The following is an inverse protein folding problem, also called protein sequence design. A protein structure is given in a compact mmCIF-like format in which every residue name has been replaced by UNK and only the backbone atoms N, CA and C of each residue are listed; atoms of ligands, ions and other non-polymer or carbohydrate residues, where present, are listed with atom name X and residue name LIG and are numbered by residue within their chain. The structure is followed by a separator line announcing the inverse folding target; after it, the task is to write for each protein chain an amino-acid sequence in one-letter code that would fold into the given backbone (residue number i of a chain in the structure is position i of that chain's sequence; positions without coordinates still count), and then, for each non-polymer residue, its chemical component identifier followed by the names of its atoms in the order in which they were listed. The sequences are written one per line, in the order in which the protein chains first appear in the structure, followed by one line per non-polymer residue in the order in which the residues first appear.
data_IF_316609567547
#
_entry.id   IF_316609567547
#
_cell.length_a   1.000
_cell.length_b   1.000
_cell.length_c   1.000
_cell.angle_alpha   90.00
_cell.angle_beta   90.00
_cell.angle_gamma   90.00
#
_symmetry.space_group_name_H-M   'P 1'
#
loop_
_entity.id
_entity.type
_entity.pdbx_description
1 polymer ?
#
# COMPACT_ATOMS: atom_id res chain seq x y z
N UNK A 1 3.76 -9.37 9.82
CA UNK A 1 1.81 -9.48 10.44
C UNK A 1 1.54 -8.39 10.75
N UNK A 2 1.64 -8.01 11.65
CA UNK A 2 0.87 -6.79 12.50
C UNK A 2 0.76 -5.29 11.31
N UNK A 3 2.38 -5.18 11.06
CA UNK A 3 2.48 -3.79 10.22
C UNK A 3 1.90 -4.50 8.78
N UNK A 4 1.66 -5.73 8.26
CA UNK A 4 0.69 -5.86 6.66
C UNK A 4 -0.32 -5.48 7.48
N UNK A 5 -1.38 -6.37 7.98
CA UNK A 5 -2.77 -5.87 8.17
C UNK A 5 -2.87 -4.48 8.23
N UNK A 6 -1.50 -3.19 8.66
CA UNK A 6 -2.12 -2.40 9.06
C UNK A 6 -1.45 -1.46 7.80
N UNK A 7 -0.71 -1.93 7.00
CA UNK A 7 -0.41 -1.75 5.18
C UNK A 7 -1.67 -1.69 4.22
N UNK A 8 -2.45 -3.03 4.48
CA UNK A 8 -3.35 -3.16 4.04
C UNK A 8 -4.19 -2.49 3.91
N UNK A 9 -4.68 -2.22 5.57
CA UNK A 9 -5.94 -1.13 6.07
C UNK A 9 -5.71 0.11 5.10
N UNK A 10 -4.12 0.74 5.46
CA UNK A 10 -4.07 2.11 4.86
C UNK A 10 -3.97 2.23 3.71
N UNK A 11 -3.68 1.00 2.60
CA UNK A 11 -3.87 0.42 1.26
C UNK A 11 -5.56 0.69 0.54
N UNK A 12 -6.12 0.12 1.13
CA UNK A 12 -7.50 0.22 1.19
C UNK A 12 -8.24 1.31 0.94
N UNK A 13 -7.49 2.23 2.22
CA UNK A 13 -7.82 3.85 2.47
C UNK A 13 -7.75 4.36 1.13
N UNK A 14 -6.16 4.79 0.63
CA UNK A 14 -5.98 5.28 -0.01
C UNK A 14 -6.27 5.25 -1.09
N UNK A 15 -7.04 3.95 -2.23
CA UNK A 15 -8.20 4.00 -3.14
C UNK A 15 -9.37 4.74 -2.76
N UNK A 16 -9.81 4.37 -1.31
CA UNK A 16 -10.88 4.74 -0.86
C UNK A 16 -10.77 6.28 -0.97
N UNK A 17 -9.94 6.92 -0.83
CA UNK A 17 -9.52 8.77 -0.99
C UNK A 17 -9.31 8.62 -2.16
N UNK A 18 -8.61 8.02 -3.06
CA UNK A 18 -8.66 8.30 -4.60
C UNK A 18 -10.16 8.43 -5.05
N UNK A 19 -10.99 7.71 -5.17
CA UNK A 19 -12.61 7.24 -5.25
C UNK A 19 -13.32 8.27 -4.65
N UNK A 20 -12.77 9.08 -3.77
CA UNK A 20 -14.12 9.82 -3.11
C UNK A 20 -13.32 11.47 -4.06
N UNK A 21 -12.13 12.19 -4.21
CA UNK A 21 -12.04 13.05 -5.20
C UNK A 21 -11.57 13.13 -6.17
N UNK A 22 -11.09 12.08 -7.09
CA UNK A 22 -10.99 11.71 -8.66
C UNK A 22 -12.59 11.41 -9.39
N UNK A 23 -12.90 12.42 -10.13
CA UNK A 23 -13.80 12.09 -11.42
C UNK A 23 -13.58 11.70 -12.78
N UNK A 24 -12.25 11.28 -13.17
CA UNK A 24 -11.47 10.79 -14.38
C UNK A 24 -11.34 9.25 -13.62
N UNK A 25 -12.46 8.49 -14.67
CA UNK A 25 -13.12 7.49 -14.88
C UNK A 25 -12.06 6.30 -15.08
N UNK A 26 -11.04 6.77 -15.66
CA UNK A 26 -9.69 5.59 -15.51
C UNK A 26 -9.62 5.67 -14.55
N UNK A 27 -8.86 6.82 -14.12
CA UNK A 27 -8.06 6.41 -12.80
C UNK A 27 -9.50 5.80 -11.24
N UNK A 28 -10.74 5.91 -11.82
CA UNK A 28 -11.70 5.44 -10.92
C UNK A 28 -11.86 4.00 -11.19
N UNK A 29 -11.57 3.28 -12.47
CA UNK A 29 -11.33 1.92 -12.60
C UNK A 29 -10.23 1.29 -11.90
N UNK A 30 -8.95 2.00 -12.43
CA UNK A 30 -7.73 1.44 -11.75
C UNK A 30 -8.03 1.48 -10.30
N UNK A 31 -8.76 2.47 -9.45
CA UNK A 31 -8.35 2.65 -7.83
C UNK A 31 -9.89 1.74 -7.72
N UNK A 32 -10.81 1.42 -8.33
CA UNK A 32 -11.81 -0.30 -7.91
C UNK A 32 -10.72 -1.38 -8.18
N UNK A 33 -10.57 -1.91 -9.45
CA UNK A 33 -9.48 -2.82 -9.52
C UNK A 33 -8.69 -3.01 -8.44
N UNK A 34 -7.58 -2.27 -7.84
CA UNK A 34 -6.59 -2.83 -6.79
C UNK A 34 -7.42 -2.74 -5.38
N UNK A 35 -8.26 -1.67 -5.36
CA UNK A 35 -8.98 -1.77 -4.19
C UNK A 35 -9.89 -3.09 -3.55
N UNK A 36 -10.39 -4.01 -4.78
CA UNK A 36 -10.43 -5.36 -4.54
C UNK A 36 -9.60 -6.14 -4.51
N UNK A 37 -8.55 -5.83 -4.35
CA UNK A 37 -7.34 -6.93 -4.48
C UNK A 37 -6.58 -6.46 -2.94
N UNK A 38 -6.87 -5.16 -2.63
CA UNK A 38 -6.13 -4.93 -0.90
C UNK A 38 -6.61 -5.23 -0.14
N UNK A 39 -8.23 -5.58 -0.33
CA UNK A 39 -9.20 -6.31 0.33
C UNK A 39 -9.20 -7.72 0.34
N UNK A 40 -8.93 -8.32 -0.29
CA UNK A 40 -8.27 -9.30 -0.62
C UNK A 40 -7.11 -10.06 0.27
N UNK A 41 -6.12 -9.05 -0.23
CA UNK A 41 -4.68 -9.66 0.84
C UNK A 41 -5.16 -8.85 2.52
N UNK A 42 -5.92 -8.11 2.87
CA UNK A 42 -6.13 -8.09 4.14
C UNK A 42 -7.05 -9.03 5.00
N UNK A 43 -7.96 -9.73 3.92
CA UNK A 43 -8.37 -11.13 4.38
C UNK A 43 -6.89 -12.15 4.58
N UNK A 44 -6.93 -12.68 3.63
CA UNK A 44 -5.70 -13.50 3.70
C UNK A 44 -4.91 -13.35 4.70
N UNK A 45 -4.34 -11.94 5.32
CA UNK A 45 -3.94 -11.59 6.45
C UNK A 45 -4.55 -11.93 7.47
N UNK A 46 -5.39 -11.73 7.99
CA UNK A 46 -6.60 -11.36 8.99
C UNK A 46 -7.02 -12.79 9.29
N UNK A 47 -6.95 -13.62 8.31
CA UNK A 47 -7.44 -15.14 8.52
C UNK A 47 -6.16 -15.75 9.58
N UNK A 48 -4.85 -15.10 9.46
CA UNK A 48 -4.11 -15.71 9.63
C UNK A 48 -3.54 -14.89 11.20
N UNK A 49 -3.83 -13.97 11.08
CA UNK A 49 -3.56 -13.03 12.70
C UNK A 49 -4.44 -13.30 13.64
N UNK A 50 -4.04 -14.18 14.77
CA UNK A 50 -4.75 -13.85 15.95
C UNK A 50 -4.96 -12.66 16.35
N UNK A 51 -6.20 -12.02 16.74
CA UNK A 51 -7.03 -10.81 17.31
C UNK A 51 -6.23 -9.92 18.10
N UNK A 52 -5.33 -10.36 18.77
CA UNK A 52 -3.96 -10.16 19.65
C UNK A 52 -3.01 -9.43 18.83
N UNK A 53 -2.56 -9.77 17.83
CA UNK A 53 -1.93 -9.29 17.10
C UNK A 53 -2.47 -8.49 15.74
N UNK A 54 -3.66 -7.71 15.52
CA UNK A 54 -3.92 -6.74 14.93
C UNK A 54 -3.84 -5.84 15.28
N UNK A 55 -3.74 -4.15 14.84
CA UNK A 55 -2.97 -3.09 14.70
C UNK A 55 -4.00 -2.38 15.78
N UNK A 56 -3.60 -2.09 16.53
CA UNK A 56 -4.15 -1.37 17.91
C UNK A 56 -4.57 0.16 17.11
N UNK A 57 -3.50 0.63 15.95
CA UNK A 57 -4.24 2.22 15.50
C UNK A 57 -4.54 1.75 14.06
N UNK A 58 -5.32 1.25 14.14
CA UNK A 58 -6.15 1.01 12.89
C UNK A 58 -7.17 2.68 12.91
N UNK A 59 -7.83 3.35 13.07
CA UNK A 59 -8.14 4.55 13.19
C UNK A 59 -7.31 5.32 12.24
N UNK A 60 -5.81 5.71 13.09
CA UNK A 60 -5.02 6.37 12.30
C UNK A 60 -4.39 5.96 10.99
N UNK A 61 -4.28 4.74 10.81
CA UNK A 61 -3.76 4.31 9.69
C UNK A 61 -4.64 4.68 8.30
N UNK A 62 -6.22 4.38 9.10
CA UNK A 62 -7.47 4.60 7.87
C UNK A 62 -7.61 5.84 7.70
N UNK A 63 -7.01 6.74 8.27
CA UNK A 63 -7.02 8.50 8.19
C UNK A 63 -5.90 8.94 7.27
N UNK A 64 -4.75 8.23 7.73
CA UNK A 64 -3.07 8.75 6.86
C UNK A 64 -3.46 8.01 5.48
N UNK A 65 -4.18 6.49 5.04
CA UNK A 65 -4.51 6.23 3.91
C UNK A 65 -5.32 6.90 3.25
N UNK A 66 -6.45 7.06 3.59
CA UNK A 66 -7.22 8.14 2.92
C UNK A 66 -6.91 9.60 2.35
N UNK A 67 -6.01 10.13 3.63
CA UNK A 67 -5.38 11.51 3.17
C UNK A 67 -4.35 11.19 1.72
N UNK A 68 -3.58 10.34 2.08
CA UNK A 68 -2.59 9.79 0.67
C UNK A 68 -3.34 9.72 -0.53
N UNK A 69 -4.52 8.77 -0.37
CA UNK A 69 -5.20 8.76 -1.83
C UNK A 69 -5.94 9.85 -2.27
N UNK A 70 -6.49 11.03 -1.16
CA UNK A 70 -7.19 11.82 -1.60
C UNK A 70 -6.34 13.53 -1.99
N UNK A 71 -5.27 13.73 -1.33
CA UNK A 71 -4.49 14.99 -1.94
C UNK A 71 -4.12 14.80 -2.88
N UNK A 72 -3.20 13.65 -3.57
CA UNK A 72 -2.68 13.82 -4.84
C UNK A 72 -4.02 13.86 -6.10
N UNK A 73 -5.02 13.35 -5.72
CA UNK A 73 -6.20 13.16 -6.33
C UNK A 73 -6.83 14.33 -7.11
N UNK A 74 -5.98 15.42 -6.33
CA UNK A 74 -6.63 17.06 -6.33
C UNK A 74 -5.76 17.72 -7.41
N UNK A 75 -4.86 17.21 -7.41
CA UNK A 75 -2.90 17.39 -8.46
C UNK A 75 -3.47 16.59 -9.87
N UNK A 76 -4.62 16.10 -9.92
CA UNK A 76 -4.77 14.71 -11.20
C UNK A 76 -3.78 13.39 -11.42
N UNK A 77 -4.54 13.11 -12.30
CA UNK A 77 -3.76 11.81 -12.53
C UNK A 77 -2.13 11.30 -12.52
N UNK A 78 -1.96 12.04 -12.89
CA UNK A 78 -0.21 12.22 -12.88
C UNK A 78 0.71 11.84 -11.30
N UNK A 79 -0.01 12.71 -10.41
CA UNK A 79 -0.10 12.59 -9.22
C UNK A 79 -0.86 11.52 -8.09
N UNK A 80 -1.74 10.78 -8.65
CA UNK A 80 -2.26 9.48 -8.85
C UNK A 80 -1.18 8.39 -8.62
N UNK A 81 -0.76 7.90 -9.78
CA UNK A 81 0.02 7.48 -10.36
C UNK A 81 1.35 7.57 -10.02
N UNK A 82 1.73 8.73 -9.70
CA UNK A 82 3.24 8.71 -8.79
C UNK A 82 3.20 8.48 -7.34
N UNK A 83 2.27 8.57 -6.61
CA UNK A 83 2.00 8.31 -5.15
C UNK A 83 1.67 6.51 -5.19
N UNK A 84 0.74 6.05 -5.93
CA UNK A 84 0.88 4.62 -5.70
C UNK A 84 2.25 3.92 -6.42
N UNK A 85 2.91 4.28 -7.14
CA UNK A 85 4.15 3.86 -7.67
C UNK A 85 5.21 3.61 -6.80
N UNK A 86 4.85 4.96 -5.47
CA UNK A 86 5.43 5.37 -4.46
C UNK A 86 5.28 4.17 -3.46
N UNK A 87 3.90 3.64 -3.28
CA UNK A 87 3.55 2.83 -2.17
C UNK A 87 3.55 1.74 -2.47
N UNK A 88 3.67 1.00 -3.57
CA UNK A 88 4.02 -0.15 -4.33
C UNK A 88 5.54 -0.72 -3.94
N UNK A 89 5.80 0.42 -4.41
CA UNK A 89 7.77 0.19 -4.57
C UNK A 89 7.66 -0.01 -2.70
N UNK A 90 6.83 0.28 -2.16
CA UNK A 90 7.39 0.71 -0.88
C UNK A 90 6.52 -0.84 0.01
N UNK A 91 6.07 -1.20 -0.24
CA UNK A 91 5.01 -2.29 -0.27
C UNK A 91 5.12 -3.92 -0.27
N UNK A 92 5.83 -3.75 -1.81
CA UNK A 92 6.90 -4.82 -2.40
C UNK A 92 8.02 -5.15 -1.85
N UNK A 93 8.56 -3.68 -1.81
CA UNK A 93 10.09 -4.18 -1.17
C UNK A 93 10.06 -4.59 0.61
N UNK A 94 8.55 -4.41 1.58
CA UNK A 94 8.53 -4.91 2.78
C UNK A 94 8.15 -6.16 3.35
N UNK A 95 7.71 -6.85 2.06
CA UNK A 95 7.15 -7.96 1.64
C UNK A 95 8.37 -8.98 1.72
N UNK A 96 9.37 -8.31 0.57
CA UNK A 96 10.36 -8.62 0.26
C UNK A 96 11.05 -9.21 1.34
N UNK A 97 11.49 -8.11 2.59
CA UNK A 97 12.02 -8.36 3.74
C UNK A 97 11.69 -9.19 4.31
N UNK A 98 10.48 -9.61 4.22
CA UNK A 98 9.82 -10.75 5.41
C UNK A 98 9.46 -11.73 4.93
N UNK A 99 9.63 -11.81 3.27
CA UNK A 99 9.67 -13.04 2.38
C UNK A 99 11.43 -13.74 3.02
N UNK A 100 12.50 -12.94 2.84
CA UNK A 100 14.27 -13.27 3.23
C UNK A 100 14.23 -13.64 4.70
N UNK A 101 13.51 -12.62 5.71
CA UNK A 101 13.44 -13.22 6.87
C UNK A 101 12.77 -14.79 7.06
N UNK A 102 12.20 -15.08 6.28
CA UNK A 102 11.10 -16.30 6.82
C UNK A 102 12.10 -17.38 6.06
N UNK A 103 12.71 -17.48 4.27
CA UNK A 103 14.05 -18.65 4.12
C UNK A 103 14.75 -18.70 5.12
N UNK A 104 15.32 -17.96 6.09
CA UNK A 104 15.79 -18.05 7.75
C UNK A 104 15.19 -19.03 8.53
N UNK A 105 13.83 -19.61 8.47
CA UNK A 105 13.22 -19.89 9.34
C UNK A 105 12.26 -21.07 8.65
N UNK A 106 12.62 -22.69 8.10
CA UNK A 106 11.92 -23.49 7.45
C UNK A 106 10.59 -23.59 8.15
N UNK A 107 10.01 -23.21 9.28
CA UNK A 107 8.61 -23.54 9.57
C UNK A 107 7.14 -22.74 9.46
N UNK A 108 7.29 -21.81 8.06
CA UNK A 108 6.08 -21.17 7.62
C UNK A 108 5.67 -20.90 6.19
N UNK A 109 5.69 -22.13 5.60
CA UNK A 109 5.98 -22.17 4.19
C UNK A 109 4.50 -21.60 3.43
N UNK A 110 2.97 -21.94 4.05
CA UNK A 110 2.18 -21.17 4.29
C UNK A 110 1.98 -19.76 4.24
N UNK A 111 2.69 -19.43 5.01
CA UNK A 111 3.22 -17.66 4.71
C UNK A 111 3.45 -17.28 4.19
N UNK A 112 4.27 -17.89 3.86
CA UNK A 112 5.67 -17.22 2.90
C UNK A 112 4.79 -17.43 1.42
N UNK A 113 4.16 -18.45 1.56
CA UNK A 113 3.29 -18.48 -0.46
C UNK A 113 2.41 -17.36 -0.09
N UNK A 114 1.93 -17.29 0.85
CA UNK A 114 1.29 -15.89 0.56
C UNK A 114 1.61 -14.47 0.74
N UNK A 115 2.89 -14.09 1.31
CA UNK A 115 3.60 -13.03 1.05
C UNK A 115 4.32 -13.41 -0.80
N UNK A 116 4.29 -14.27 -0.80
CA UNK A 116 4.78 -14.41 -2.53
C UNK A 116 4.00 -13.48 -3.61
N UNK A 117 2.69 -14.16 -3.03
CA UNK A 117 1.09 -13.80 -3.95
C UNK A 117 1.24 -11.66 -3.91
N UNK A 118 1.08 -11.83 -2.64
CA UNK A 118 0.76 -10.57 -2.54
C UNK A 118 1.91 -9.73 -2.82
N UNK A 119 3.05 -9.50 -3.04
CA UNK A 119 4.46 -9.08 -3.46
C UNK A 119 4.23 -9.11 -5.22
N UNK A 120 3.50 -10.35 -5.61
CA UNK A 120 3.51 -10.23 -6.98
C UNK A 120 2.50 -9.51 -7.60
N UNK A 121 1.71 -9.22 -6.69
CA UNK A 121 0.36 -8.55 -7.12
C UNK A 121 1.15 -6.30 -6.46
N UNK A 122 1.44 -6.58 -5.86
CA UNK A 122 2.16 -4.96 -5.82
C UNK A 122 3.05 -4.96 -7.04
N UNK A 123 3.88 -5.97 -7.35
CA UNK A 123 4.83 -5.46 -8.37
C UNK A 123 4.53 -4.98 -9.51
N UNK A 124 2.80 -5.87 -10.16
CA UNK A 124 2.04 -5.15 -11.11
C UNK A 124 1.59 -3.63 -10.88
N UNK A 125 0.92 -3.73 -9.85
CA UNK A 125 0.37 -2.24 -9.46
C UNK A 125 1.13 -1.42 -9.39
N UNK A 126 2.56 -1.67 -9.23
CA UNK A 126 3.78 -0.71 -9.40
C UNK A 126 3.97 -0.52 -11.01
N UNK A 127 4.33 -1.44 -11.47
CA UNK A 127 4.68 -1.32 -12.89
C UNK A 127 2.89 -0.68 -13.47
N UNK A 128 2.26 -0.79 -13.27
CA UNK A 128 0.82 -0.42 -13.96
C UNK A 128 1.20 1.14 -14.03
N UNK A 129 1.09 1.83 -12.60
CA UNK A 129 1.16 2.93 -11.89
C UNK A 129 2.41 3.87 -12.41
N UNK A 130 3.36 3.08 -12.40
CA UNK A 130 4.79 3.22 -13.38
C UNK A 130 4.20 3.37 -14.62
N UNK A 131 4.32 3.04 -15.47
CA UNK A 131 3.65 2.90 -17.13
C UNK A 131 3.00 4.55 -17.45
N UNK A 132 1.85 4.03 -16.39
CA UNK A 132 0.95 5.37 -16.45
C UNK A 132 1.37 6.51 -16.05
N UNK A 133 2.71 7.02 -15.28
CA UNK A 133 3.42 8.17 -14.93
C UNK A 133 3.83 8.78 -16.25
N UNK A 134 3.13 10.05 -16.22
CA UNK A 134 4.41 10.90 -17.03
C UNK A 134 5.73 11.28 -16.55
N UNK A 135 6.75 11.05 -17.23
CA UNK A 135 8.13 11.61 -16.73
C UNK A 135 7.98 13.35 -15.93
N UNK A 136 7.30 13.78 -16.96
CA UNK A 136 7.11 15.58 -15.95
C UNK A 136 6.83 15.14 -14.54
N UNK A 137 8.13 15.90 -13.79
CA UNK A 137 8.16 15.73 -12.37
C UNK A 137 7.92 17.35 -11.62
N UNK A 138 6.74 17.42 -11.01
CA UNK A 138 7.20 19.49 -10.38
C UNK A 138 7.09 19.03 -8.97
N UNK A 139 8.27 20.35 -8.37
CA UNK A 139 8.47 20.52 -7.07
C UNK A 139 7.59 19.56 -6.07
N UNK A 140 6.25 20.47 -6.26
CA UNK A 140 5.31 19.33 -5.20
C UNK A 140 5.36 17.75 -5.60
N UNK A 141 5.09 17.74 -6.63
CA UNK A 141 4.91 15.86 -6.60
C UNK A 141 7.13 14.82 -6.22
N UNK A 142 8.04 15.78 -6.35
CA UNK A 142 8.82 15.61 -5.36
C UNK A 142 8.89 15.40 -3.85
N UNK A 143 8.13 16.33 -3.92
CA UNK A 143 8.22 16.96 -2.23
C UNK A 143 6.88 15.53 -1.40
N UNK A 144 6.38 15.75 -2.47
CA UNK A 144 5.28 14.48 -1.56
C UNK A 144 5.95 12.75 -2.18
N UNK A 145 6.40 12.86 -2.67
CA UNK A 145 7.02 11.33 -3.06
C UNK A 145 7.53 10.88 -2.30
N UNK A 146 8.29 11.78 -1.71
CA UNK A 146 9.05 11.88 -0.83
C UNK A 146 9.00 11.92 0.79
N UNK A 147 7.48 12.62 0.57
CA UNK A 147 6.78 12.63 2.02
C UNK A 147 6.36 11.08 2.06
N UNK A 148 5.42 10.75 0.86
CA UNK A 148 4.87 9.14 1.11
C UNK A 148 5.79 8.25 1.59
N UNK A 149 7.28 8.13 1.02
CA UNK A 149 8.35 7.57 1.14
C UNK A 149 8.26 7.26 2.65
N UNK A 150 9.02 8.39 3.03
CA UNK A 150 9.58 8.36 4.90
C UNK A 150 8.28 8.40 5.47
N UNK A 151 6.72 8.48 5.24
CA UNK A 151 6.05 7.85 5.99
C UNK A 151 5.64 6.63 6.05
N UNK A 152 5.75 5.70 5.01
CA UNK A 152 5.60 4.20 5.02
C UNK A 152 6.62 3.72 5.84
N UNK A 153 7.88 4.48 5.53
CA UNK A 153 8.97 3.49 6.17
C UNK A 153 8.67 3.86 8.01
N UNK A 154 8.87 5.13 8.21
CA UNK A 154 8.17 4.89 9.65
C UNK A 154 6.68 4.65 10.22
N UNK A 155 5.68 4.45 9.13
CA UNK A 155 4.33 3.20 9.75
C UNK A 155 4.63 2.43 10.19
N UNK A 156 5.38 1.54 9.36
CA UNK A 156 6.36 0.11 9.51
C UNK A 156 6.74 0.25 11.00
N UNK A 157 7.83 1.35 11.30
CA UNK A 157 8.19 1.13 12.27
C UNK A 157 7.39 1.30 13.47
N UNK A 158 6.22 1.91 13.42
CA UNK A 158 5.06 2.58 14.79
C UNK A 158 4.32 1.07 14.56
N UNK A 159 3.95 0.26 13.65
CA UNK A 159 3.34 -0.44 13.46
C UNK A 159 3.52 -2.17 14.16
N UNK A 160 4.83 -2.04 14.19
CA UNK A 160 6.01 -3.47 14.50
C UNK A 160 6.33 -3.08 16.32
N UNK A 161 5.58 -2.11 17.01
CA UNK A 161 5.87 -1.79 18.34
C UNK A 161 4.51 -1.37 18.88
N UNK A 162 3.21 -0.99 18.26
CA UNK A 162 1.93 -0.87 18.81
C UNK A 162 1.37 -2.64 18.39
#
# INVERSE_FOLDING_TARGET
MRSNHAGETGAIFIYRGILSVTRNQQIRTFAREHLKTEEKHLDLISERLSEDHRSLFLPLWKVAGFMTGAIPSMFGSNAVYATIDEVETFVGEHYREQIDRLKEKVVFPDLRSILEECREDEISHRDEARDAKSKKSSLFLRAWCWLVRVGSKLAVKLARWG
#
